data_IF_084245492391
#
_entry.id   IF_084245492391
#
_cell.length_a   1.000
_cell.length_b   1.000
_cell.length_c   1.000
_cell.angle_alpha   90.00
_cell.angle_beta   90.00
_cell.angle_gamma   90.00
#
_symmetry.space_group_name_H-M   'P 1'
#
loop_
_entity.id
_entity.type
_entity.pdbx_description
1 polymer ?
#
# COMPACT_ATOMS: atom_id res chain seq x y z
N UNK A 1 16.59 -3.19 18.95
CA UNK A 1 14.95 -3.52 18.95
C UNK A 1 15.12 -3.73 16.82
N UNK A 2 14.09 -3.68 16.45
CA UNK A 2 14.32 -4.17 14.68
C UNK A 2 14.75 -3.29 14.37
N UNK A 3 14.37 -1.86 14.39
CA UNK A 3 15.09 -0.32 13.30
C UNK A 3 16.63 -0.55 13.58
N UNK A 4 16.99 -0.89 14.89
CA UNK A 4 18.48 -0.78 14.90
C UNK A 4 19.31 -2.26 14.21
N UNK A 5 18.39 -3.32 14.57
CA UNK A 5 18.72 -4.64 13.77
C UNK A 5 18.70 -4.27 11.95
N UNK A 6 17.61 -3.68 11.59
CA UNK A 6 17.25 -3.06 10.65
C UNK A 6 18.93 -2.31 9.40
N UNK A 7 19.03 -1.27 10.49
CA UNK A 7 20.22 -0.65 10.67
C UNK A 7 21.60 -1.81 10.36
N UNK A 8 22.10 -2.40 11.40
CA UNK A 8 23.53 -3.28 11.66
C UNK A 8 23.68 -4.27 10.46
N UNK A 9 22.56 -4.96 9.96
CA UNK A 9 21.55 -5.77 8.52
C UNK A 9 22.26 -4.57 6.96
N UNK A 10 22.85 -3.47 7.47
CA UNK A 10 23.00 -2.57 5.98
C UNK A 10 21.94 -1.99 5.43
N UNK A 11 20.64 -2.11 5.79
CA UNK A 11 19.63 -1.63 5.17
C UNK A 11 19.84 -0.15 5.64
N UNK A 12 19.76 0.68 4.44
CA UNK A 12 20.00 2.35 4.55
C UNK A 12 18.86 2.86 4.78
N UNK A 13 17.81 2.70 4.31
CA UNK A 13 16.24 3.01 4.42
C UNK A 13 15.60 1.96 4.36
N UNK A 14 13.76 2.01 5.02
CA UNK A 14 13.05 1.70 5.40
C UNK A 14 11.56 2.31 5.26
N UNK A 15 10.94 1.98 4.56
CA UNK A 15 9.46 2.76 4.17
C UNK A 15 8.60 1.96 5.39
N UNK A 16 8.26 2.56 6.20
CA UNK A 16 6.98 2.03 6.80
C UNK A 16 5.58 2.70 7.15
N UNK A 17 4.70 1.66 6.39
CA UNK A 17 3.29 1.95 6.16
C UNK A 17 2.93 2.15 7.35
N UNK A 18 1.76 2.81 7.63
CA UNK A 18 0.43 3.27 8.24
C UNK A 18 -0.60 2.70 7.29
N UNK A 19 -1.98 1.89 8.20
CA UNK A 19 -2.91 0.98 7.75
C UNK A 19 -3.95 1.88 7.98
N UNK A 20 -4.23 2.60 9.60
CA UNK A 20 -5.28 2.90 9.58
C UNK A 20 -4.95 4.10 10.79
N UNK A 21 -5.93 4.75 11.55
CA UNK A 21 -5.34 6.07 12.41
C UNK A 21 -4.72 5.83 13.15
N UNK A 22 -4.69 4.70 14.09
CA UNK A 22 -3.45 4.31 15.12
C UNK A 22 -2.24 4.11 14.37
N UNK A 23 -2.04 3.53 13.25
CA UNK A 23 -1.18 3.33 12.96
C UNK A 23 -0.47 4.28 12.18
N UNK A 24 -0.83 4.71 11.21
CA UNK A 24 -0.50 6.14 10.39
C UNK A 24 0.46 7.46 11.69
N UNK A 25 -0.29 7.31 13.21
CA UNK A 25 0.14 8.43 14.35
C UNK A 25 1.53 7.67 14.40
N UNK A 26 1.39 6.23 14.67
CA UNK A 26 2.56 5.58 15.21
C UNK A 26 3.66 5.06 14.10
N UNK A 27 3.30 5.63 13.17
CA UNK A 27 4.52 5.37 11.85
C UNK A 27 5.43 6.52 12.04
N UNK A 28 4.79 8.32 12.19
CA UNK A 28 4.99 9.24 12.16
C UNK A 28 6.05 9.35 13.69
N UNK A 29 5.73 8.64 14.59
CA UNK A 29 6.57 8.66 16.04
C UNK A 29 7.52 7.87 15.86
N UNK A 30 7.65 6.94 14.98
CA UNK A 30 8.82 5.95 14.81
C UNK A 30 9.61 6.35 14.19
N UNK A 31 9.20 6.88 13.18
CA UNK A 31 10.08 7.96 12.08
C UNK A 31 11.05 9.09 12.52
N UNK A 32 9.91 9.79 13.54
CA UNK A 32 10.90 10.81 14.02
C UNK A 32 11.78 10.40 15.23
N UNK A 33 12.13 9.12 15.40
CA UNK A 33 13.00 8.31 16.38
C UNK A 33 13.94 7.68 15.53
N UNK A 34 13.77 7.59 14.54
CA UNK A 34 14.74 6.70 13.65
C UNK A 34 14.93 7.54 12.07
N UNK A 35 16.07 8.04 11.92
CA UNK A 35 16.51 9.06 10.76
C UNK A 35 16.45 7.80 9.21
N UNK A 36 16.69 6.37 9.30
CA UNK A 36 16.74 5.56 8.42
C UNK A 36 15.24 5.16 7.54
N UNK A 37 14.28 5.63 8.84
CA UNK A 37 12.83 5.17 9.16
C UNK A 37 12.09 6.11 7.99
N UNK A 38 11.28 5.82 7.09
CA UNK A 38 10.47 7.00 6.21
C UNK A 38 9.56 6.35 6.17
N UNK A 39 8.38 7.47 6.67
CA UNK A 39 7.06 7.10 6.43
C UNK A 39 6.14 7.50 5.08
N UNK A 40 5.58 6.51 5.35
CA UNK A 40 4.36 6.31 4.13
C UNK A 40 2.96 6.26 5.34
N UNK A 41 1.76 6.77 5.16
CA UNK A 41 0.51 6.66 5.54
C UNK A 41 -0.89 6.57 4.45
N UNK A 42 -1.39 5.37 4.94
CA UNK A 42 -2.76 5.03 3.89
C UNK A 42 -3.61 4.65 4.91
N UNK A 43 -4.82 3.88 4.09
CA UNK A 43 -5.75 3.16 4.38
C UNK A 43 -5.77 2.09 4.02
N UNK A 44 -5.53 0.89 4.37
CA UNK A 44 -5.91 -0.76 4.00
C UNK A 44 -7.17 -0.95 3.80
N UNK A 45 -7.19 -1.65 2.34
CA UNK A 45 -8.36 -1.88 1.42
C UNK A 45 -9.46 -2.69 2.81
N UNK A 46 -8.94 -3.55 3.61
CA UNK A 46 -9.95 -4.03 4.70
C UNK A 46 -10.26 -2.85 6.00
N UNK A 47 -9.30 -1.85 6.10
CA UNK A 47 -9.83 -0.97 7.02
C UNK A 47 -11.02 0.25 6.85
N UNK A 48 -10.40 0.53 4.94
CA UNK A 48 -11.47 1.35 4.58
C UNK A 48 -12.59 1.02 4.39
N UNK A 49 -13.51 -0.29 4.42
CA UNK A 49 -14.82 -0.74 4.83
C UNK A 49 -15.45 -1.46 5.93
N UNK A 50 -14.39 -0.74 7.55
CA UNK A 50 -14.92 -1.32 8.21
C UNK A 50 -16.21 -1.08 9.00
N UNK A 51 -16.16 0.10 8.32
CA UNK A 51 -17.79 0.72 8.92
C UNK A 51 -19.13 -0.49 8.27
N UNK A 52 -18.63 -1.38 7.33
CA UNK A 52 -19.83 -2.55 6.95
C UNK A 52 -19.21 -3.66 7.36
N UNK A 53 -18.21 -3.51 7.83
CA UNK A 53 -18.24 -5.39 8.94
C UNK A 53 -18.93 -5.60 10.29
N UNK A 54 -19.56 -6.69 10.31
CA UNK A 54 -19.73 -6.82 11.65
C UNK A 54 -18.77 -7.54 12.46
N UNK A 55 -18.72 -7.34 13.48
CA UNK A 55 -17.69 -7.72 14.42
C UNK A 55 -17.62 -9.18 14.71
N UNK A 56 -19.13 -9.42 14.89
CA UNK A 56 -19.75 -10.54 15.66
C UNK A 56 -19.95 -11.25 14.50
N UNK A 57 -19.87 -11.22 12.94
CA UNK A 57 -19.85 -12.29 11.88
C UNK A 57 -18.41 -12.37 11.20
N UNK A 58 -17.63 -11.72 11.79
CA UNK A 58 -16.41 -11.71 11.19
C UNK A 58 -15.45 -13.17 11.85
N UNK A 59 -14.83 -13.69 10.42
CA UNK A 59 -14.79 -15.25 10.24
C UNK A 59 -13.23 -15.41 9.96
N UNK A 60 -12.22 -14.67 10.12
CA UNK A 60 -10.93 -14.35 9.74
C UNK A 60 -9.72 -14.66 10.80
N UNK A 61 -8.83 -14.79 10.41
CA UNK A 61 -7.54 -15.52 11.06
C UNK A 61 -7.07 -13.79 11.96
N UNK A 62 -7.53 -12.88 11.46
CA UNK A 62 -7.06 -11.53 12.40
C UNK A 62 -8.47 -10.88 13.09
N UNK A 63 -8.28 -9.57 14.00
CA UNK A 63 -9.57 -8.85 14.46
C UNK A 63 -9.90 -8.61 13.33
N UNK A 64 -11.17 -8.29 13.62
CA UNK A 64 -12.03 -7.17 12.70
C UNK A 64 -11.38 -5.88 13.08
N UNK A 65 -11.22 -5.07 11.39
CA UNK A 65 -11.29 -3.52 11.40
C UNK A 65 -11.83 -2.81 12.50
N UNK A 66 -11.03 -1.35 13.03
CA UNK A 66 -11.77 -1.09 14.01
C UNK A 66 -12.78 0.26 13.32
N UNK A 67 -13.50 0.45 13.43
CA UNK A 67 -14.70 1.62 12.55
C UNK A 67 -13.40 3.13 12.83
N UNK A 68 -13.80 3.99 11.66
CA UNK A 68 -13.38 5.11 11.68
C UNK A 68 -14.03 6.19 10.63
N UNK A 69 -13.75 7.09 10.60
CA UNK A 69 -14.55 7.79 9.17
C UNK A 69 -12.55 7.87 8.65
N UNK A 70 -12.99 7.53 7.62
CA UNK A 70 -12.20 7.27 6.28
C UNK A 70 -11.41 8.71 5.80
N UNK A 71 -12.83 9.68 5.53
CA UNK A 71 -12.52 11.06 5.27
C UNK A 71 -11.76 11.81 6.05
N UNK A 72 -12.01 11.89 7.56
CA UNK A 72 -11.58 12.01 8.64
C UNK A 72 -9.64 11.92 8.39
N UNK A 73 -9.52 10.77 8.58
CA UNK A 73 -8.12 10.41 8.01
C UNK A 73 -7.27 10.55 7.01
N UNK A 74 -8.11 11.03 5.97
CA UNK A 74 -7.46 10.98 4.68
C UNK A 74 -7.59 12.43 4.74
N UNK A 75 -8.03 13.36 5.75
CA UNK A 75 -7.98 15.04 5.49
C UNK A 75 -6.73 14.98 6.48
N UNK A 76 -6.19 13.97 7.43
CA UNK A 76 -5.28 13.76 8.29
C UNK A 76 -3.76 13.50 7.59
N UNK A 77 -3.98 12.89 6.80
CA UNK A 77 -2.71 12.30 5.56
C UNK A 77 -2.42 13.13 5.01
N UNK A 78 -3.33 14.08 4.46
CA UNK A 78 -3.12 15.31 3.30
C UNK A 78 -2.53 16.37 4.44
N UNK A 79 -2.76 16.53 5.70
CA UNK A 79 -2.29 17.76 6.56
C UNK A 79 -0.93 17.53 6.80
N UNK A 80 -0.66 16.64 6.72
CA UNK A 80 0.92 16.07 7.40
C UNK A 80 1.42 15.36 6.05
N UNK A 81 1.26 15.77 5.06
CA UNK A 81 2.04 15.22 3.79
C UNK A 81 3.50 15.78 3.62
N UNK A 82 3.61 16.50 3.57
CA UNK A 82 4.95 17.25 3.68
C UNK A 82 6.17 16.28 4.80
N UNK A 83 5.40 15.59 5.39
CA UNK A 83 6.87 14.61 6.22
C UNK A 83 6.75 13.47 5.66
N UNK A 84 5.96 12.93 4.14
CA UNK A 84 5.91 11.83 3.85
C UNK A 84 6.48 11.38 2.63
N UNK A 85 6.84 9.96 2.36
CA UNK A 85 7.47 9.67 1.07
C UNK A 85 6.73 9.24 0.31
N UNK A 86 5.59 8.90 1.04
CA UNK A 86 4.67 7.81 0.12
C UNK A 86 3.46 8.13 0.95
N UNK A 87 2.36 8.02 -0.21
CA UNK A 87 1.08 7.66 0.48
C UNK A 87 0.74 6.52 0.27
N UNK A 88 0.54 5.56 1.48
CA UNK A 88 0.40 3.93 1.47
C UNK A 88 0.38 3.41 2.79
N UNK A 89 -0.12 2.39 3.06
CA UNK A 89 -0.58 1.47 1.85
C UNK A 89 -1.75 1.28 1.84
N UNK A 90 -1.90 1.62 0.82
CA UNK A 90 -3.65 1.76 0.10
C UNK A 90 -3.88 0.41 -1.07
N UNK A 91 -5.19 0.66 -1.55
CA UNK A 91 -5.39 -0.08 -2.92
C UNK A 91 -6.86 -0.99 -2.43
N UNK A 92 -6.86 -2.28 -2.79
CA UNK A 92 -7.89 -2.85 -3.49
C UNK A 92 -7.42 -4.58 -3.33
N UNK A 93 -8.36 -5.12 -2.00
CA UNK A 93 -8.58 -6.55 -1.85
C UNK A 93 -9.82 -7.08 -2.17
N UNK A 94 -9.87 -8.15 -3.07
CA UNK A 94 -10.94 -8.81 -3.41
C UNK A 94 -10.75 -10.24 -2.70
N UNK A 95 -9.34 -10.54 -2.50
CA UNK A 95 -9.55 -11.92 -1.43
C UNK A 95 -10.52 -11.92 -0.67
N UNK A 96 -10.55 -10.66 0.94
CA UNK A 96 -10.98 -11.11 1.59
C UNK A 96 -12.17 -10.62 2.02
N UNK A 97 -12.38 -9.22 0.91
CA UNK A 97 -14.20 -8.88 1.09
C UNK A 97 -14.09 -9.00 -1.03
N UNK A 98 -15.39 -9.22 -0.57
CA UNK A 98 -15.16 -8.75 -2.09
C UNK A 98 -17.22 -8.39 -2.55
N UNK A 99 -17.76 -8.15 -1.56
CA UNK A 99 -19.03 -7.00 -2.15
C UNK A 99 -18.76 -5.45 -1.75
N UNK A 100 -17.64 -5.22 -1.03
CA UNK A 100 -17.83 -4.02 -0.79
C UNK A 100 -16.36 -2.62 -2.04
N UNK A 101 -15.85 -3.61 -3.19
CA UNK A 101 -15.58 -3.33 -4.12
C UNK A 101 -15.50 -1.36 -4.17
N UNK A 102 -16.49 -1.00 -4.42
CA UNK A 102 -16.88 0.72 -4.74
C UNK A 102 -16.64 1.25 -3.55
N UNK A 103 -16.64 0.83 -2.02
CA UNK A 103 -16.21 2.06 -0.99
C UNK A 103 -14.40 1.79 -1.15
N UNK A 104 -13.92 0.27 -1.32
CA UNK A 104 -12.79 0.69 -1.76
C UNK A 104 -12.05 1.30 -2.41
N UNK A 105 -12.55 1.25 -3.86
CA UNK A 105 -12.23 2.34 -5.04
C UNK A 105 -12.47 3.56 -4.85
N UNK A 106 -13.71 4.24 -3.69
CA UNK A 106 -13.47 5.44 -2.81
C UNK A 106 -12.32 5.93 -2.83
N UNK A 107 -12.14 5.16 -1.23
CA UNK A 107 -10.78 5.58 -0.59
C UNK A 107 -9.58 5.75 -1.22
N UNK A 108 -9.55 4.52 -2.30
CA UNK A 108 -8.24 4.49 -2.80
C UNK A 108 -8.17 5.63 -4.12
N UNK A 109 -9.14 5.98 -4.35
CA UNK A 109 -9.19 7.33 -5.52
C UNK A 109 -8.82 8.77 -4.76
N UNK A 110 -9.55 8.52 -3.39
CA UNK A 110 -9.04 10.27 -2.42
C UNK A 110 -8.15 10.42 -2.05
N UNK A 111 -6.81 8.56 -1.50
CA UNK A 111 -5.97 8.77 -1.92
C UNK A 111 -4.93 9.10 -2.61
N UNK A 112 -5.24 8.77 -4.07
CA UNK A 112 -4.43 9.37 -4.70
C UNK A 112 -4.55 10.58 -5.40
N UNK A 113 -6.27 11.28 -5.06
CA UNK A 113 -5.42 12.59 -5.24
C UNK A 113 -4.71 13.61 -4.22
N UNK A 114 -5.06 12.42 -3.00
CA UNK A 114 -3.95 13.26 -1.86
C UNK A 114 -2.60 13.13 -2.69
N UNK A 115 -1.59 11.96 -3.07
CA UNK A 115 -0.93 11.83 -4.07
C UNK A 115 -0.63 12.52 -4.76
N UNK A 116 -1.06 12.83 -5.46
CA UNK A 116 -1.00 13.82 -6.94
C UNK A 116 -0.81 15.41 -6.72
N UNK A 117 -1.84 15.80 -5.64
CA UNK A 117 -1.46 16.99 -5.24
C UNK A 117 -0.19 17.47 -4.23
N UNK A 118 0.62 16.46 -3.70
CA UNK A 118 1.51 16.45 -2.70
C UNK A 118 2.58 15.70 -3.55
N UNK A 119 2.35 15.45 -5.22
CA UNK A 119 3.53 14.48 -6.12
C UNK A 119 4.39 14.10 -5.24
N UNK A 120 3.84 12.57 -4.30
CA UNK A 120 4.30 11.66 -3.47
C UNK A 120 3.65 10.40 -4.30
N UNK A 121 4.38 9.64 -4.68
CA UNK A 121 4.32 8.14 -4.44
C UNK A 121 2.94 7.40 -4.18
N UNK A 122 2.85 6.56 -4.43
CA UNK A 122 1.67 5.64 -4.16
C UNK A 122 2.07 4.38 -3.53
N UNK A 123 2.00 3.73 -2.62
CA UNK A 123 2.41 2.52 -2.47
C UNK A 123 1.14 1.05 -2.44
N UNK A 124 1.15 0.69 -3.10
CA UNK A 124 -0.68 -0.17 -3.53
C UNK A 124 -0.26 -2.08 -2.86
N UNK A 125 -1.39 -1.90 -1.97
CA UNK A 125 -1.84 -3.16 -1.64
C UNK A 125 -3.18 -3.76 -3.15
N UNK A 126 -2.98 -5.04 -3.44
CA UNK A 126 -3.51 -5.46 -4.98
C UNK A 126 -4.01 -6.44 -4.67
N UNK A 127 -4.54 -7.33 -3.68
CA UNK A 127 -4.64 -8.50 -3.99
C UNK A 127 -6.19 -9.02 -4.68
N UNK A 128 -5.99 -9.95 -5.84
CA UNK A 128 -7.01 -10.27 -6.49
C UNK A 128 -7.68 -8.96 -7.10
N UNK A 129 -7.42 -7.95 -7.73
CA UNK A 129 -7.91 -6.57 -8.31
C UNK A 129 -6.52 -5.83 -8.74
N UNK A 130 -5.27 -6.45 -8.91
CA UNK A 130 -4.47 -6.18 -9.65
C UNK A 130 -4.43 -5.21 -10.83
N UNK A 131 -5.77 -5.76 -11.57
CA UNK A 131 -6.11 -5.04 -12.85
C UNK A 131 -6.86 -4.00 -12.81
N UNK A 132 -7.49 -4.27 -11.51
CA UNK A 132 -8.57 -2.70 -11.73
C UNK A 132 -7.58 -1.57 -10.53
N UNK A 133 -6.97 -2.11 -10.32
CA UNK A 133 -6.64 -1.02 -8.97
C UNK A 133 -5.37 -0.75 -10.12
N UNK A 134 -5.26 -1.27 -11.14
CA UNK A 134 -3.84 -0.63 -12.68
C UNK A 134 -4.47 0.29 -13.18
N UNK A 135 -6.07 0.29 -13.86
CA UNK A 135 -6.92 0.35 -14.35
C UNK A 135 -7.24 2.38 -13.47
N UNK A 136 -7.26 2.49 -12.31
CA UNK A 136 -7.80 3.33 -11.02
C UNK A 136 -7.19 3.89 -11.46
N UNK A 137 -5.32 3.91 -11.48
CA UNK A 137 -4.42 4.74 -11.25
C UNK A 137 -4.05 5.67 -12.87
N UNK A 138 -4.53 4.96 -14.16
CA UNK A 138 -4.24 5.27 -15.31
C UNK A 138 -5.76 6.34 -15.44
N UNK A 139 -6.41 5.78 -14.68
CA UNK A 139 -7.67 6.82 -15.17
C UNK A 139 -7.93 8.33 -14.26
N UNK A 140 -6.68 7.78 -13.17
CA UNK A 140 -6.24 9.45 -12.65
C UNK A 140 -5.48 10.22 -12.85
N UNK A 141 -4.61 9.17 -13.48
CA UNK A 141 -3.34 10.22 -14.01
C UNK A 141 -1.94 9.53 -13.24
N UNK A 142 -2.23 9.25 -12.36
CA UNK A 142 -0.95 8.79 -11.32
C UNK A 142 0.30 8.39 -11.76
N UNK A 143 0.97 8.96 -11.36
CA UNK A 143 2.76 8.49 -12.07
C UNK A 143 3.82 8.09 -11.58
N UNK A 144 3.84 8.08 -9.83
CA UNK A 144 4.36 7.56 -9.41
C UNK A 144 3.63 6.39 -8.92
N UNK A 145 3.83 4.89 -8.35
CA UNK A 145 3.40 4.31 -8.07
C UNK A 145 4.19 2.72 -7.76
N UNK A 146 4.16 1.79 -6.59
CA UNK A 146 4.67 0.36 -6.26
C UNK A 146 3.37 -0.39 -6.13
N UNK A 147 3.31 -1.30 -6.73
CA UNK A 147 2.65 -2.17 -6.74
C UNK A 147 2.88 -2.97 -5.57
N UNK A 148 2.73 -3.18 -4.14
CA UNK A 148 3.83 -3.90 -3.12
C UNK A 148 3.29 -5.34 -3.27
N UNK A 149 4.76 -5.71 -2.93
CA UNK A 149 4.44 -7.56 -2.96
C UNK A 149 3.76 -8.34 -4.00
N UNK A 150 3.34 -7.41 -4.94
CA UNK A 150 2.69 -8.05 -6.36
C UNK A 150 2.93 -9.36 -6.61
N UNK A 151 1.68 -9.90 -6.41
CA UNK A 151 1.50 -11.52 -6.94
C UNK A 151 0.43 -11.92 -8.15
N UNK A 152 0.07 -10.77 -8.97
CA UNK A 152 -0.51 -10.69 -10.66
C UNK A 152 0.13 -11.86 -11.39
N UNK A 153 -0.48 -11.80 -12.68
CA UNK A 153 0.22 -12.48 -13.52
C UNK A 153 1.23 -11.59 -14.26
N UNK A 154 1.77 -12.27 -14.97
CA UNK A 154 3.23 -11.77 -15.41
C UNK A 154 3.23 -10.88 -16.73
N UNK A 155 2.16 -11.26 -17.46
CA UNK A 155 1.80 -10.36 -18.66
C UNK A 155 0.98 -8.47 -18.17
N UNK A 156 0.28 -8.54 -17.10
CA UNK A 156 -0.07 -7.58 -16.17
C UNK A 156 1.07 -7.00 -15.77
N UNK A 157 2.16 -7.62 -15.20
CA UNK A 157 3.43 -6.70 -14.44
C UNK A 157 4.00 -6.25 -15.57
N UNK A 158 4.26 -6.83 -16.54
CA UNK A 158 4.90 -6.16 -17.79
C UNK A 158 4.33 -4.85 -17.98
N UNK A 159 2.84 -4.95 -18.12
CA UNK A 159 1.99 -3.59 -18.95
C UNK A 159 2.29 -2.40 -17.35
N UNK A 160 2.37 -3.23 -15.97
CA UNK A 160 2.60 -1.91 -15.31
C UNK A 160 3.97 -1.67 -15.23
N UNK A 161 5.10 -2.54 -15.58
CA UNK A 161 6.53 -1.90 -15.28
C UNK A 161 6.90 -0.96 -16.65
N UNK A 162 5.69 -1.38 -18.23
CA UNK A 162 5.86 -0.42 -19.40
C UNK A 162 5.29 0.71 -18.93
N UNK A 163 4.42 0.68 -17.85
CA UNK A 163 3.79 2.23 -17.69
C UNK A 163 4.68 2.93 -16.95
N UNK A 164 5.63 2.75 -16.43
CA UNK A 164 6.24 3.45 -15.62
C UNK A 164 6.63 3.05 -13.95
N UNK A 165 5.54 2.27 -13.54
CA UNK A 165 5.25 1.73 -12.19
C UNK A 165 6.22 0.66 -11.29
N UNK A 166 6.35 0.65 -10.33
CA UNK A 166 7.52 0.10 -9.69
C UNK A 166 6.86 -1.41 -9.03
N UNK A 167 7.27 -2.48 -8.63
CA UNK A 167 6.32 -3.44 -7.99
C UNK A 167 7.96 -4.13 -6.79
N UNK A 168 7.12 -4.45 -6.04
CA UNK A 168 8.12 -4.81 -4.78
C UNK A 168 7.89 -6.05 -4.72
N UNK A 169 8.99 -7.07 -4.66
CA UNK A 169 8.91 -8.35 -4.40
C UNK A 169 9.44 -9.04 -2.94
N UNK A 170 8.45 -10.04 -2.52
CA UNK A 170 8.45 -10.23 -1.35
C UNK A 170 9.61 -11.62 -0.86
N UNK A 171 10.16 -11.25 0.53
CA UNK A 171 11.07 -12.26 0.86
C UNK A 171 10.70 -13.59 0.70
N UNK A 172 9.46 -13.94 0.39
CA UNK A 172 8.90 -15.10 0.10
C UNK A 172 9.33 -15.54 -1.44
N UNK A 173 10.46 -14.88 -2.25
CA UNK A 173 10.82 -14.89 -3.64
C UNK A 173 12.10 -16.30 -3.32
N UNK A 174 12.56 -16.17 -2.66
CA UNK A 174 13.62 -17.61 -2.19
C UNK A 174 12.87 -18.85 -2.66
N UNK A 175 11.73 -19.11 -1.81
CA UNK A 175 10.86 -20.25 -2.11
C UNK A 175 9.72 -20.29 -2.83
N UNK A 176 9.26 -19.05 -3.15
CA UNK A 176 7.95 -19.35 -4.43
C UNK A 176 8.49 -18.95 -5.78
N UNK A 177 8.12 -19.94 -6.45
CA UNK A 177 8.77 -19.84 -8.06
C UNK A 177 7.62 -19.06 -8.81
N UNK A 178 6.37 -18.45 -8.44
CA UNK A 178 6.06 -17.20 -9.72
C UNK A 178 6.65 -15.62 -8.92
N UNK A 179 6.90 -15.81 -7.75
CA UNK A 179 7.87 -14.88 -7.62
C UNK A 179 9.43 -14.63 -8.31
N UNK A 180 9.89 -15.64 -8.11
CA UNK A 180 11.11 -15.77 -8.84
C UNK A 180 11.09 -15.42 -10.27
N UNK A 181 9.84 -15.94 -10.91
CA UNK A 181 9.52 -15.72 -12.15
C UNK A 181 9.43 -14.26 -12.83
N UNK A 182 8.74 -13.47 -11.90
CA UNK A 182 8.72 -11.78 -11.95
C UNK A 182 9.86 -11.26 -11.83
N UNK A 183 10.93 -11.83 -10.72
CA UNK A 183 11.99 -10.98 -10.84
C UNK A 183 12.84 -10.83 -11.80
N UNK A 184 12.54 -12.25 -12.27
CA UNK A 184 13.45 -12.99 -13.57
C UNK A 184 13.31 -12.08 -14.85
N UNK A 185 12.10 -11.51 -14.92
CA UNK A 185 11.02 -11.30 -16.11
C UNK A 185 10.91 -9.80 -16.24
N UNK A 186 11.31 -9.19 -15.42
CA UNK A 186 10.84 -7.81 -15.14
C UNK A 186 12.02 -7.08 -15.46
N UNK A 187 12.02 -5.65 -15.48
CA UNK A 187 13.54 -4.63 -15.36
C UNK A 187 14.24 -4.22 -13.53
N UNK A 188 15.17 -4.77 -13.71
CA UNK A 188 15.52 -4.36 -12.06
C UNK A 188 15.37 -2.84 -12.13
N UNK A 189 15.14 -1.96 -12.46
CA UNK A 189 14.76 -1.24 -12.73
C UNK A 189 13.35 -0.39 -12.72
N UNK A 190 12.63 -1.86 -12.39
CA UNK A 190 11.21 -1.48 -11.98
C UNK A 190 11.06 -2.37 -10.89
N UNK A 191 12.21 -3.06 -10.08
CA UNK A 191 11.92 -3.61 -8.86
C UNK A 191 12.34 -2.99 -7.58
#
# INVERSE_FOLDING_TARGET
QVADRARDAGLEYVIVNGLEPVSNRRVLELCDRHDHLLPALGIYPVDSIARFIDPETWDNDFPPPAHFNTDDEIAFIDSVADRLIAVGECGLDQYWITDQAPEQERVLRRLCEVAIKHDLPVILHSRKAEARTFEILQEMGVVKADFHCYGGKLKLAKRIAAAGYYMSIPPVVTRADSFKQLARALPLDRL
#
